data_IF_989237349996
#
_entry.id   IF_989237349996
#
_cell.length_a   1.000
_cell.length_b   1.000
_cell.length_c   1.000
_cell.angle_alpha   90.00
_cell.angle_beta   90.00
_cell.angle_gamma   90.00
#
_symmetry.space_group_name_H-M   'P 1'
#
loop_
_entity.id
_entity.type
_entity.pdbx_description
1 polymer ?
#
# COMPACT_ATOMS: atom_id res chain seq x y z
N UNK A 1 0.75 -0.49 -10.83
CA UNK A 1 0.51 -1.32 -10.60
C UNK A 1 1.71 -1.56 -9.49
N UNK A 2 1.18 -1.79 -7.95
CA UNK A 2 1.83 -1.36 -6.64
C UNK A 2 1.57 -2.81 -6.35
N UNK A 3 2.67 -3.23 -5.31
CA UNK A 3 3.11 -4.50 -4.81
C UNK A 3 3.56 -3.98 -3.13
N UNK A 4 2.05 -4.71 -2.83
CA UNK A 4 2.09 -4.47 -0.97
C UNK A 4 2.42 -5.59 -0.56
N UNK A 5 2.98 -5.32 0.58
CA UNK A 5 2.82 -6.49 1.60
C UNK A 5 2.07 -6.04 2.86
N UNK A 6 1.61 -7.47 3.30
CA UNK A 6 0.32 -7.14 3.95
C UNK A 6 1.04 -7.19 5.70
N UNK A 7 1.28 -6.29 6.40
CA UNK A 7 1.72 -6.00 7.71
C UNK A 7 1.24 -7.26 8.86
N UNK A 8 -0.20 -7.87 8.69
CA UNK A 8 0.06 -8.39 9.71
C UNK A 8 0.06 -10.09 9.19
N UNK A 9 0.74 -10.35 8.50
CA UNK A 9 0.73 -12.21 7.60
C UNK A 9 1.46 -12.24 6.66
N UNK A 10 2.54 -10.93 6.19
CA UNK A 10 3.13 -11.19 5.21
C UNK A 10 2.75 -11.25 3.86
N UNK A 11 1.32 -11.72 3.56
CA UNK A 11 0.88 -11.94 2.21
C UNK A 11 1.54 -10.77 1.64
N UNK A 12 2.25 -11.09 0.22
CA UNK A 12 2.64 -10.36 -0.35
C UNK A 12 1.44 -10.28 -1.79
N UNK A 13 0.51 -8.88 -2.09
CA UNK A 13 0.05 -9.17 -3.32
C UNK A 13 0.14 -7.97 -4.07
N UNK A 14 -0.84 -8.01 -5.29
CA UNK A 14 -0.68 -6.78 -6.32
C UNK A 14 -1.80 -6.09 -6.40
N UNK A 15 -2.12 -4.06 -5.97
CA UNK A 15 -3.28 -3.81 -6.60
C UNK A 15 -3.05 -2.95 -7.95
N UNK A 16 -3.86 -2.93 -9.01
CA UNK A 16 -4.23 -2.43 -10.13
C UNK A 16 -3.97 -1.11 -9.96
N UNK A 17 -4.39 -0.55 -8.94
CA UNK A 17 -5.21 1.10 -8.27
C UNK A 17 -4.36 1.30 -7.59
N UNK A 18 -4.05 2.47 -7.00
CA UNK A 18 -3.61 2.92 -5.95
C UNK A 18 -4.87 2.97 -4.77
N UNK A 19 -4.20 2.67 -3.58
CA UNK A 19 -5.33 2.68 -2.11
C UNK A 19 -5.90 4.15 -2.19
N UNK A 20 -6.31 4.10 -2.28
CA UNK A 20 -7.59 5.60 -1.33
C UNK A 20 -7.27 5.48 -0.15
N UNK A 21 -8.04 6.67 0.73
CA UNK A 21 -7.75 6.75 1.93
C UNK A 21 -8.80 5.68 2.80
N UNK A 22 -9.51 5.03 1.77
CA UNK A 22 -9.98 3.92 3.06
C UNK A 22 -9.21 2.81 3.51
N UNK A 23 -8.41 2.71 2.71
CA UNK A 23 -6.82 1.71 2.99
C UNK A 23 -7.64 0.41 2.29
N UNK A 24 -6.62 -0.48 2.47
CA UNK A 24 -6.25 -2.08 1.68
C UNK A 24 -6.71 -3.09 2.34
N UNK A 25 -7.41 -3.93 1.89
CA UNK A 25 -7.94 -5.38 2.35
C UNK A 25 -6.70 -6.54 2.27
N UNK A 26 -6.25 -6.93 2.84
CA UNK A 26 -5.47 -8.34 2.92
C UNK A 26 -6.80 -9.21 2.18
N UNK A 27 -6.16 -9.95 1.11
CA UNK A 27 -7.21 -10.92 0.86
C UNK A 27 -6.86 -12.46 1.13
N UNK A 28 -5.80 -12.82 2.55
CA UNK A 28 -4.97 -13.92 2.78
C UNK A 28 -5.68 -13.87 4.37
N UNK A 29 -5.60 -12.83 5.46
CA UNK A 29 -6.11 -12.21 6.53
C UNK A 29 -7.05 -11.16 6.75
N UNK A 30 -7.56 -11.05 5.90
CA UNK A 30 -8.70 -10.08 6.00
C UNK A 30 -8.16 -8.80 6.84
N UNK A 31 -6.93 -8.68 7.03
CA UNK A 31 -6.44 -7.34 8.22
C UNK A 31 -6.68 -5.70 6.85
N UNK A 32 -7.52 -4.89 7.80
CA UNK A 32 -7.35 -3.88 6.49
C UNK A 32 -6.11 -2.62 7.16
N UNK A 33 -5.57 -2.01 6.75
CA UNK A 33 -4.56 -1.25 6.74
C UNK A 33 -3.72 -0.21 5.78
N UNK A 34 -3.28 0.53 5.90
CA UNK A 34 -3.29 1.78 4.69
C UNK A 34 -1.89 1.67 4.70
N UNK A 35 -1.25 0.95 3.35
CA UNK A 35 0.15 1.15 2.35
C UNK A 35 0.57 2.41 2.63
N UNK A 36 1.65 2.85 3.71
CA UNK A 36 2.62 3.89 3.53
C UNK A 36 3.03 4.63 2.36
N UNK A 37 2.21 5.77 1.84
CA UNK A 37 2.67 6.52 0.26
C UNK A 37 4.25 6.84 0.59
N UNK A 38 5.02 6.11 -0.21
CA UNK A 38 6.40 6.71 -0.61
C UNK A 38 6.23 7.99 -0.40
N UNK A 39 6.80 8.88 0.06
CA UNK A 39 6.52 10.39 0.53
C UNK A 39 7.70 10.64 -1.12
N UNK A 40 7.34 11.08 -2.67
CA UNK A 40 7.48 11.44 -3.65
C UNK A 40 8.49 12.88 -3.38
N UNK A 41 10.09 12.53 -3.30
CA UNK A 41 11.26 13.34 -3.29
C UNK A 41 10.85 14.30 -4.32
N UNK A 42 10.41 15.68 -4.38
CA UNK A 42 10.07 16.58 -5.51
C UNK A 42 11.24 17.38 -5.54
N UNK A 43 12.35 17.20 -6.34
CA UNK A 43 13.95 17.76 -6.92
C UNK A 43 13.63 19.23 -6.79
N UNK A 44 12.40 20.03 -7.03
CA UNK A 44 12.21 21.45 -7.16
C UNK A 44 12.35 22.09 -6.32
N UNK A 45 13.14 21.63 -5.20
CA UNK A 45 12.85 22.46 -3.71
C UNK A 45 14.38 23.45 -3.60
N UNK A 46 15.14 23.68 -4.81
CA UNK A 46 16.59 24.16 -4.09
C UNK A 46 16.64 25.43 -5.70
#
# INVERSE_FOLDING_TARGET
MFRITCPSCAFVFMLLTPADDSGVICPHCGVVFQPEEEEIYDPEDD
#
